data_IF_569546487661
#
_entry.id   IF_569546487661
#
_cell.length_a   1.000
_cell.length_b   1.000
_cell.length_c   1.000
_cell.angle_alpha   90.00
_cell.angle_beta   90.00
_cell.angle_gamma   90.00
#
_symmetry.space_group_name_H-M   'P 1'
#
loop_
_entity.id
_entity.type
_entity.pdbx_description
1 polymer ?
#
# COMPACT_ATOMS: atom_id res chain seq x y z
N UNK A 1 -24.58 -1.67 -8.20
CA UNK A 1 -24.09 -2.85 -8.26
C UNK A 1 -23.54 -2.78 -6.94
N UNK A 2 -22.53 -2.15 -6.33
CA UNK A 2 -22.23 -1.75 -4.90
C UNK A 2 -22.73 -1.51 -3.89
N UNK A 3 -24.45 -0.97 -4.31
CA UNK A 3 -25.41 -1.08 -2.78
C UNK A 3 -26.24 -2.51 -2.75
N UNK A 4 -25.75 -3.52 -3.62
CA UNK A 4 -26.91 -4.34 -3.28
C UNK A 4 -25.69 -6.04 -2.71
N UNK A 5 -24.59 -5.87 -2.46
CA UNK A 5 -23.92 -6.77 -2.11
C UNK A 5 -23.37 -6.37 -0.67
N UNK A 6 -22.69 -4.82 -0.51
CA UNK A 6 -21.95 -5.01 1.04
C UNK A 6 -22.86 -3.86 1.30
N UNK A 7 -23.54 -4.02 3.08
CA UNK A 7 -23.82 -2.96 3.90
C UNK A 7 -22.59 -1.65 4.05
N UNK A 8 -21.74 -1.87 3.58
CA UNK A 8 -20.71 -1.18 3.75
C UNK A 8 -19.99 -0.37 2.46
N UNK A 9 -20.05 1.07 2.46
CA UNK A 9 -19.62 1.80 1.14
C UNK A 9 -18.29 2.35 1.13
N UNK A 10 -17.33 1.07 0.03
CA UNK A 10 -15.97 1.44 -0.02
C UNK A 10 -15.75 2.67 -0.75
N UNK A 11 -14.22 3.15 -0.54
CA UNK A 11 -14.11 4.47 -1.02
C UNK A 11 -13.28 3.90 -2.60
N UNK A 12 -12.92 3.33 -2.56
CA UNK A 12 -12.39 2.54 -3.92
C UNK A 12 -12.52 0.73 -4.15
N UNK A 13 -12.64 0.38 -5.13
CA UNK A 13 -12.93 -1.61 -5.16
C UNK A 13 -11.29 -2.08 -4.50
N UNK A 14 -10.71 -1.41 -4.18
CA UNK A 14 -9.26 -1.90 -3.66
C UNK A 14 -9.57 -2.75 -2.15
N UNK A 15 -10.94 -1.91 -1.71
CA UNK A 15 -11.61 -2.11 -0.10
C UNK A 15 -11.54 -3.84 0.19
N UNK A 16 -12.58 -4.27 -1.23
CA UNK A 16 -12.87 -5.84 -1.09
C UNK A 16 -11.59 -6.76 -1.11
N UNK A 17 -10.71 -6.17 -2.06
CA UNK A 17 -9.34 -7.13 -2.38
C UNK A 17 -8.43 -7.01 -1.44
N UNK A 18 -8.11 -6.26 -0.55
CA UNK A 18 -7.22 -5.99 0.77
C UNK A 18 -8.03 -7.17 1.60
N UNK A 19 -9.68 -6.99 2.27
CA UNK A 19 -10.06 -7.74 3.03
C UNK A 19 -10.24 -8.94 2.70
N UNK A 20 -10.55 -9.54 1.05
CA UNK A 20 -10.24 -11.21 0.49
C UNK A 20 -8.58 -11.27 1.33
N UNK A 21 -7.64 -10.38 0.75
CA UNK A 21 -6.30 -10.84 0.79
C UNK A 21 -6.16 -11.34 2.60
N UNK A 22 -6.19 -10.63 3.52
CA UNK A 22 -6.33 -10.28 4.50
C UNK A 22 -7.41 -11.61 5.62
N UNK A 23 -8.37 -12.19 4.82
CA UNK A 23 -9.10 -13.29 5.60
C UNK A 23 -8.00 -14.68 4.56
N UNK A 24 -7.78 -14.46 3.59
CA UNK A 24 -7.71 -15.63 2.90
C UNK A 24 -5.88 -16.28 3.77
N UNK A 25 -5.59 -15.43 4.04
CA UNK A 25 -4.05 -15.32 4.41
C UNK A 25 -3.73 -15.77 5.93
N UNK A 26 -5.17 -15.34 6.33
CA UNK A 26 -5.37 -15.10 8.02
C UNK A 26 -4.10 -13.90 8.70
N UNK A 27 -3.77 -12.62 7.91
CA UNK A 27 -3.21 -11.60 8.49
C UNK A 27 -3.40 -11.26 9.35
N UNK A 28 -1.75 -10.76 10.34
CA UNK A 28 -2.41 -10.01 11.34
C UNK A 28 -2.35 -8.46 11.41
N UNK A 29 -3.40 -8.18 11.56
CA UNK A 29 -4.25 -6.80 11.53
C UNK A 29 -3.25 -5.78 12.79
N UNK A 30 -1.94 -5.51 13.06
CA UNK A 30 -2.00 -4.90 14.50
C UNK A 30 -1.11 -3.99 14.19
N UNK A 31 -1.04 -3.19 15.44
CA UNK A 31 -0.35 -2.13 16.04
C UNK A 31 -0.40 -1.10 14.63
N UNK A 32 0.94 -1.26 13.78
CA UNK A 32 0.96 -0.41 13.10
C UNK A 32 0.75 -0.80 11.36
N UNK A 33 0.34 -0.36 10.44
CA UNK A 33 0.05 -0.41 9.30
C UNK A 33 0.96 0.58 8.47
N UNK A 34 0.63 0.53 7.36
CA UNK A 34 1.08 1.55 6.23
C UNK A 34 0.62 0.76 4.99
N UNK A 35 0.11 1.88 4.11
CA UNK A 35 -0.29 2.22 2.77
C UNK A 35 0.40 3.01 1.56
N UNK A 36 0.98 2.07 0.89
CA UNK A 36 1.56 3.05 -0.12
C UNK A 36 1.31 3.56 -1.84
N UNK A 37 1.51 5.00 -1.80
CA UNK A 37 0.70 5.07 -3.35
C UNK A 37 -0.75 4.61 -3.63
N UNK A 38 -1.28 4.50 -2.26
CA UNK A 38 -2.88 4.04 -2.11
C UNK A 38 -4.03 4.73 -2.29
N UNK A 39 -4.21 6.06 -2.54
CA UNK A 39 -4.94 6.75 -2.92
C UNK A 39 -6.18 6.47 -3.52
N UNK A 40 -7.27 6.52 -3.50
CA UNK A 40 -8.18 7.22 -2.08
C UNK A 40 -8.33 6.61 -1.19
N UNK A 41 -7.76 5.61 -0.62
CA UNK A 41 -7.80 4.73 0.74
C UNK A 41 -8.56 3.71 0.74
N UNK A 42 -8.70 2.62 -0.38
CA UNK A 42 -9.51 1.62 0.08
C UNK A 42 -8.99 0.39 0.75
N UNK A 43 -7.94 0.66 0.54
CA UNK A 43 -6.98 -0.62 1.64
C UNK A 43 -6.83 -0.29 3.16
N UNK A 44 -6.78 1.28 3.50
CA UNK A 44 -7.09 1.92 4.40
C UNK A 44 -8.21 1.75 5.01
N UNK A 45 -9.21 2.20 4.52
CA UNK A 45 -10.15 1.85 4.77
C UNK A 45 -10.91 0.50 5.33
N UNK A 46 -10.05 -0.57 4.35
CA UNK A 46 -10.34 -2.32 5.07
C UNK A 46 -9.54 -2.27 6.07
N UNK A 47 -8.74 -1.79 6.19
CA UNK A 47 -7.43 -2.07 7.89
C UNK A 47 -8.41 -1.66 9.06
N UNK A 48 -8.70 -0.35 8.73
CA UNK A 48 -10.06 0.52 9.71
C UNK A 48 -10.73 -0.45 10.36
N UNK A 49 -11.69 -1.04 9.22
CA UNK A 49 -12.99 -1.79 9.60
C UNK A 49 -12.87 -3.35 9.61
N UNK A 50 -11.83 -3.67 9.50
CA UNK A 50 -11.07 -5.35 10.02
C UNK A 50 -10.52 -4.70 11.54
N UNK A 51 -10.27 -3.70 11.78
CA UNK A 51 -9.74 -3.38 13.48
C UNK A 51 -11.23 -3.21 14.22
N UNK A 52 -12.20 -2.43 14.00
CA UNK A 52 -13.04 -2.72 13.89
C UNK A 52 -13.80 -4.09 14.49
N UNK A 53 -14.04 -4.42 13.86
CA UNK A 53 -15.01 -5.73 13.73
C UNK A 53 -14.17 -6.85 14.54
N UNK A 54 -12.95 -7.22 14.72
CA UNK A 54 -12.23 -7.58 15.08
C UNK A 54 -11.78 -7.36 16.56
N UNK A 55 -11.88 -5.94 17.35
CA UNK A 55 -12.01 -5.28 18.20
C UNK A 55 -9.79 -5.67 18.20
N UNK A 56 -9.36 -5.60 17.45
CA UNK A 56 -7.58 -5.31 17.42
C UNK A 56 -7.38 -4.24 17.73
N UNK A 57 -6.08 -4.37 18.41
CA UNK A 57 -5.52 -2.97 19.02
C UNK A 57 -4.81 -2.77 17.60
N UNK A 58 -5.09 -1.74 16.89
CA UNK A 58 -4.47 -0.96 15.66
C UNK A 58 -4.21 0.50 15.84
N UNK A 59 -2.84 1.12 16.03
CA UNK A 59 -2.73 2.32 16.63
C UNK A 59 -2.74 3.08 15.39
N UNK A 60 -1.56 2.89 14.48
CA UNK A 60 -1.63 4.12 12.99
C UNK A 60 -1.47 3.13 11.82
N UNK A 61 -2.20 4.31 10.74
CA UNK A 61 -1.90 3.38 9.90
C UNK A 61 -1.66 4.79 8.95
N UNK A 62 0.18 4.60 8.56
CA UNK A 62 0.85 5.43 8.00
C UNK A 62 -0.14 5.40 6.11
N UNK A 63 0.14 6.56 5.72
CA UNK A 63 0.02 7.03 4.23
C UNK A 63 0.73 7.82 3.86
N UNK A 64 1.40 7.59 2.31
CA UNK A 64 1.95 8.29 0.99
C UNK A 64 0.99 7.61 0.11
N UNK A 65 0.89 9.15 -0.65
CA UNK A 65 0.58 9.25 -2.18
C UNK A 65 1.18 10.59 -3.05
N UNK A 66 1.09 9.94 -4.02
CA UNK A 66 1.20 11.50 -4.92
C UNK A 66 0.26 12.44 -4.93
N UNK A 67 0.93 13.61 -4.59
CA UNK A 67 0.10 14.65 -4.71
C UNK A 67 0.10 15.41 -5.96
N UNK A 68 -0.72 15.87 -6.55
CA UNK A 68 -0.89 16.57 -7.84
C UNK A 68 -2.08 17.33 -7.85
N UNK A 69 -2.23 18.31 -9.08
CA UNK A 69 -2.92 19.44 -9.49
C UNK A 69 -3.44 18.50 -10.38
N UNK A 70 -3.39 17.42 -11.15
CA UNK A 70 -3.72 16.94 -12.41
C UNK A 70 -5.52 15.98 -11.74
N UNK A 71 -6.03 16.20 -12.20
CA UNK A 71 -7.74 15.50 -11.78
C UNK A 71 -7.56 14.14 -11.80
N UNK A 72 -6.53 13.13 -12.67
CA UNK A 72 -6.80 11.70 -13.02
C UNK A 72 -5.85 11.54 -11.63
N UNK A 73 -4.95 11.80 -11.00
CA UNK A 73 -4.31 11.47 -9.90
C UNK A 73 -5.34 11.44 -8.55
N UNK A 74 -5.79 10.79 -7.63
CA UNK A 74 -6.04 10.21 -7.18
C UNK A 74 -5.97 11.48 -5.15
N UNK A 75 -6.80 12.18 -4.76
CA UNK A 75 -6.63 12.27 -3.25
C UNK A 75 -6.93 10.88 -2.57
N UNK A 76 -6.67 11.18 -1.22
CA UNK A 76 -7.18 10.80 0.03
C UNK A 76 -8.20 10.97 0.10
N UNK A 77 -9.21 10.34 0.54
CA UNK A 77 -10.54 10.44 0.72
C UNK A 77 -11.02 11.09 2.51
N UNK A 78 -11.70 12.28 1.93
CA UNK A 78 -11.78 13.41 3.48
C UNK A 78 -12.09 12.30 4.60
N UNK A 79 -12.62 11.61 4.60
CA UNK A 79 -13.18 10.85 5.91
C UNK A 79 -12.28 9.95 6.14
N UNK A 80 -11.18 9.28 5.43
CA UNK A 80 -10.43 8.63 6.10
C UNK A 80 -9.26 10.04 7.14
N UNK A 81 -9.11 11.23 6.12
CA UNK A 81 -8.54 12.14 6.66
C UNK A 81 -8.24 12.71 8.25
N UNK A 82 -10.04 12.48 8.61
CA UNK A 82 -10.33 12.63 9.77
C UNK A 82 -10.13 11.95 10.91
N UNK A 83 -9.75 10.76 10.71
CA UNK A 83 -9.60 8.96 11.59
C UNK A 83 -8.28 9.61 12.51
N UNK A 84 -8.26 9.42 13.61
CA UNK A 84 -7.32 9.85 14.79
C UNK A 84 -6.37 8.70 14.40
N UNK A 85 -6.19 7.49 13.74
CA UNK A 85 -5.52 6.27 13.65
C UNK A 85 -4.72 6.76 12.18
N UNK A 86 -5.00 7.73 11.45
CA UNK A 86 -4.66 7.92 10.15
C UNK A 86 -3.89 9.11 9.83
N UNK A 87 -2.28 8.91 9.93
CA UNK A 87 -1.63 9.46 9.51
C UNK A 87 -1.09 9.39 8.00
N UNK A 88 -1.02 10.79 7.17
CA UNK A 88 -0.09 10.92 6.38
C UNK A 88 0.61 11.53 6.08
N UNK A 89 1.54 11.18 5.21
CA UNK A 89 3.01 11.74 4.93
C UNK A 89 3.42 12.61 3.95
N UNK A 90 3.55 13.35 3.26
CA UNK A 90 4.18 13.61 2.00
C UNK A 90 5.07 13.86 1.26
N UNK A 91 6.25 13.33 2.30
CA UNK A 91 7.54 13.56 2.13
C UNK A 91 8.00 15.03 2.27
N UNK A 92 9.24 14.83 1.92
CA UNK A 92 10.49 16.04 2.24
C UNK A 92 9.66 16.94 1.80
N UNK A 93 9.26 17.17 0.26
CA UNK A 93 8.98 18.16 -0.52
C UNK A 93 7.71 18.64 -0.91
N UNK A 94 6.83 17.48 -0.02
CA UNK A 94 4.81 17.95 0.17
C UNK A 94 4.67 17.21 -0.94
N UNK A 95 5.18 16.72 -1.73
CA UNK A 95 4.71 15.96 -2.81
C UNK A 95 4.28 14.44 -3.31
N UNK A 96 4.35 13.57 -2.19
CA UNK A 96 4.24 12.54 -1.64
C UNK A 96 4.83 11.76 -3.27
N UNK A 97 5.69 12.22 -3.94
CA UNK A 97 6.26 11.46 -5.07
C UNK A 97 7.37 10.50 -4.72
N UNK A 98 6.92 9.09 -4.80
CA UNK A 98 8.24 7.97 -4.51
C UNK A 98 9.30 7.72 -5.50
N UNK A 99 9.33 8.81 -6.52
CA UNK A 99 10.40 8.98 -7.57
C UNK A 99 11.94 9.33 -6.99
N UNK A 100 11.29 10.54 -5.71
CA UNK A 100 12.26 11.69 -5.23
C UNK A 100 12.63 10.72 -3.68
N UNK A 101 14.02 10.19 -3.56
CA UNK A 101 14.65 9.37 -2.60
C UNK A 101 14.54 10.32 -1.23
N UNK A 102 14.15 11.62 -1.28
CA UNK A 102 14.39 12.20 -0.05
C UNK A 102 12.57 12.05 0.39
N UNK A 103 11.41 12.14 0.07
CA UNK A 103 10.53 11.78 -0.02
C UNK A 103 10.32 9.76 0.80
N UNK A 104 10.91 9.29 -0.22
CA UNK A 104 10.76 7.54 0.35
C UNK A 104 11.47 7.84 1.99
N UNK A 105 13.07 8.27 2.46
CA UNK A 105 13.56 8.32 3.37
C UNK A 105 12.74 8.96 4.40
N UNK A 106 12.14 10.64 4.34
CA UNK A 106 11.22 10.93 5.11
C UNK A 106 9.89 9.98 5.48
N UNK A 107 9.27 9.18 4.67
CA UNK A 107 8.33 8.51 4.69
C UNK A 107 9.19 7.22 5.96
N UNK A 108 10.00 6.75 5.41
CA UNK A 108 10.54 5.72 6.35
C UNK A 108 11.04 6.07 8.04
N UNK A 109 11.09 7.25 7.96
CA UNK A 109 11.75 8.36 9.30
C UNK A 109 10.05 8.39 9.93
N UNK A 110 9.18 8.55 9.18
CA UNK A 110 7.74 8.99 10.15
C UNK A 110 7.01 7.71 10.15
N UNK A 111 7.19 6.70 9.20
CA UNK A 111 6.78 4.91 9.94
C UNK A 111 7.53 4.92 11.49
N UNK A 112 9.14 5.04 10.81
CA UNK A 112 9.92 4.01 11.93
C UNK A 112 10.12 2.55 11.05
N UNK A 113 11.44 2.29 11.87
CA UNK A 113 12.30 1.03 11.22
C UNK A 113 11.73 -0.02 12.38
N UNK A 114 11.20 -1.15 11.11
CA UNK A 114 11.00 -2.33 11.34
C UNK A 114 9.58 -1.89 12.41
N UNK A 115 8.20 -1.12 12.65
CA UNK A 115 7.62 -1.01 13.14
C UNK A 115 5.65 -1.11 12.47
N UNK A 116 6.12 -1.70 11.28
CA UNK A 116 4.56 -1.77 10.43
C UNK A 116 4.42 -3.46 10.59
N UNK A 117 2.78 -3.43 10.65
CA UNK A 117 2.77 -5.47 10.84
C UNK A 117 2.46 -5.81 9.54
N UNK A 118 1.71 -4.81 8.64
CA UNK A 118 1.78 -5.16 7.10
C UNK A 118 1.64 -3.45 6.78
N UNK A 119 2.65 -3.86 5.67
CA UNK A 119 2.67 -2.93 4.92
C UNK A 119 1.76 -3.77 3.28
N UNK A 120 1.23 -2.38 2.75
CA UNK A 120 0.32 -2.45 1.43
C UNK A 120 1.22 -1.40 0.21
N UNK A 121 1.27 -1.84 -0.88
CA UNK A 121 1.25 -1.04 -1.77
C UNK A 121 0.47 -1.11 -3.19
N UNK A 122 -0.53 -0.49 -3.63
CA UNK A 122 -1.67 -0.59 -4.71
C UNK A 122 -1.49 0.85 -5.90
N UNK A 123 0.07 1.14 -5.87
CA UNK A 123 0.55 2.05 -7.11
C UNK A 123 0.26 1.45 -8.32
N UNK A 124 -0.09 2.57 -9.60
CA UNK A 124 -0.73 2.40 -10.58
C UNK A 124 -0.81 3.76 -10.92
N UNK A 125 -0.38 3.23 -12.62
CA UNK A 125 -0.88 4.37 -13.50
C UNK A 125 -1.72 4.00 -14.76
N UNK A 126 -2.60 4.79 -15.06
CA UNK A 126 -3.35 4.92 -16.52
C UNK A 126 -2.61 4.94 -17.83
N UNK A 127 -2.36 3.42 -18.32
CA UNK A 127 -1.23 3.38 -19.15
C UNK A 127 -2.54 3.10 -20.56
N UNK A 128 -1.75 3.08 -21.53
CA UNK A 128 -2.12 3.55 -22.83
C UNK A 128 -2.13 2.18 -23.68
N UNK A 129 -0.90 1.01 -22.83
CA UNK A 129 -0.66 -0.56 -23.35
C UNK A 129 -0.29 -1.43 -22.45
N UNK A 130 -0.95 -2.42 -22.57
CA UNK A 130 -0.57 -3.41 -21.50
C UNK A 130 1.24 -3.57 -21.59
N UNK A 131 1.57 -3.70 -22.40
CA UNK A 131 3.24 -3.97 -22.51
C UNK A 131 4.01 -2.96 -22.33
N UNK A 132 3.80 -1.75 -21.37
CA UNK A 132 4.30 -0.45 -20.83
C UNK A 132 4.07 -0.76 -19.77
N UNK A 133 3.26 -1.54 -18.97
CA UNK A 133 2.65 -0.74 -17.26
C UNK A 133 4.20 -1.70 -16.83
N UNK A 134 4.39 -2.56 -17.08
CA UNK A 134 5.77 -3.20 -15.96
C UNK A 134 6.81 -2.72 -16.10
N UNK A 135 7.11 -2.22 -17.18
CA UNK A 135 8.59 -1.40 -17.49
C UNK A 135 8.18 0.07 -16.85
N UNK A 136 6.90 0.64 -17.00
CA UNK A 136 6.95 1.51 -16.22
C UNK A 136 6.76 1.99 -14.87
N UNK A 137 5.97 0.94 -14.16
CA UNK A 137 5.60 1.04 -12.91
C UNK A 137 7.10 0.28 -12.36
N UNK A 138 8.46 -0.13 -12.71
CA UNK A 138 9.44 -0.63 -12.00
C UNK A 138 10.08 0.30 -11.35
N UNK A 139 10.46 1.70 -11.10
CA UNK A 139 10.93 2.48 -10.63
C UNK A 139 9.59 2.80 -9.22
N UNK A 140 8.35 2.57 -9.33
CA UNK A 140 7.64 3.12 -8.20
C UNK A 140 7.55 1.11 -7.34
N UNK A 141 7.41 -0.12 -8.46
CA UNK A 141 7.78 -1.29 -7.53
C UNK A 141 9.00 -1.11 -6.62
N UNK A 142 9.95 -0.57 -7.46
CA UNK A 142 11.26 -0.60 -6.67
C UNK A 142 11.21 0.52 -5.25
N UNK A 143 10.86 1.12 -5.17
CA UNK A 143 10.58 2.22 -4.25
C UNK A 143 9.98 1.68 -3.09
N UNK A 144 8.87 0.94 -3.27
CA UNK A 144 7.49 0.09 -2.65
C UNK A 144 8.16 -0.67 -1.94
N UNK A 145 9.12 -1.29 -2.45
CA UNK A 145 9.77 -2.71 -1.78
C UNK A 145 11.04 -1.89 -0.89
N UNK A 146 11.89 -0.68 -1.25
CA UNK A 146 12.63 0.10 -0.20
C UNK A 146 12.35 0.29 1.05
N UNK A 147 10.62 1.09 0.98
CA UNK A 147 9.97 1.45 1.73
C UNK A 147 9.55 0.22 2.92
N UNK A 148 9.07 -0.60 2.06
CA UNK A 148 8.78 -1.85 2.88
C UNK A 148 9.54 -2.56 3.81
N UNK A 149 11.17 -3.00 2.69
CA UNK A 149 11.66 -3.36 3.41
C UNK A 149 12.55 -2.67 4.94
N UNK A 150 12.52 -1.92 4.93
CA UNK A 150 12.66 -0.92 5.87
C UNK A 150 11.83 -0.62 7.04
N UNK A 151 10.41 -0.57 6.86
CA UNK A 151 9.55 -0.24 7.93
C UNK A 151 8.72 -1.60 8.39
N UNK A 152 9.03 -2.49 7.76
CA UNK A 152 8.04 -3.50 7.90
C UNK A 152 8.59 -4.38 9.28
N UNK A 153 7.91 -4.92 9.92
CA UNK A 153 8.59 -5.40 11.10
C UNK A 153 8.47 -6.73 11.08
N UNK A 154 9.53 -7.63 11.42
CA UNK A 154 9.80 -9.36 11.67
C UNK A 154 8.33 -9.87 11.53
N UNK A 155 8.37 -11.03 10.68
CA UNK A 155 6.94 -11.95 10.92
C UNK A 155 5.67 -11.06 10.70
N UNK A 156 5.54 -9.80 9.29
CA UNK A 156 5.16 -9.14 9.20
C UNK A 156 4.65 -9.25 7.44
N UNK A 157 3.64 -8.97 7.01
CA UNK A 157 2.98 -8.85 5.59
C UNK A 157 3.33 -7.80 4.59
N UNK A 158 3.80 -8.43 3.97
CA UNK A 158 3.91 -7.02 2.77
C UNK A 158 2.58 -7.57 1.23
N UNK A 159 2.09 -6.81 0.98
CA UNK A 159 0.93 -6.99 0.20
C UNK A 159 1.67 -5.86 -1.03
N UNK A 160 1.66 -6.02 -2.48
CA UNK A 160 2.13 -5.42 -3.42
C UNK A 160 1.06 -5.98 -4.71
N UNK A 161 0.75 -4.81 -5.70
CA UNK A 161 0.16 -4.83 -6.56
C UNK A 161 1.38 -4.93 -8.01
N UNK A 162 1.34 -5.66 -8.48
CA UNK A 162 2.47 -5.88 -9.66
C UNK A 162 1.41 -5.89 -10.89
N UNK A 163 2.11 -5.85 -12.10
CA UNK A 163 1.51 -6.07 -13.24
C UNK A 163 1.60 -7.28 -14.08
N UNK A 164 2.58 -6.87 -14.84
CA UNK A 164 3.70 -8.30 -15.59
C UNK A 164 5.07 -8.48 -14.90
N UNK A 165 5.20 -9.49 -15.29
CA UNK A 165 6.86 -10.53 -15.05
C UNK A 165 7.50 -10.84 -16.48
N UNK A 166 7.68 -10.10 -17.03
CA UNK A 166 8.09 -10.49 -18.27
C UNK A 166 9.81 -9.81 -18.48
N UNK A 167 9.88 -9.25 -17.32
CA UNK A 167 11.18 -8.74 -17.59
C UNK A 167 12.45 -8.53 -16.27
N UNK A 168 13.48 -8.87 -17.06
CA UNK A 168 14.46 -9.69 -16.11
C UNK A 168 14.86 -8.77 -14.72
N UNK A 169 14.41 -7.36 -15.19
CA UNK A 169 14.39 -6.31 -13.62
C UNK A 169 13.34 -6.54 -12.76
N UNK A 170 12.12 -6.88 -13.07
CA UNK A 170 11.26 -7.43 -12.45
C UNK A 170 11.24 -8.67 -11.36
N UNK A 171 12.02 -9.44 -12.32
CA UNK A 171 12.15 -10.64 -11.72
C UNK A 171 13.37 -10.59 -10.59
N UNK A 172 14.50 -9.86 -10.74
CA UNK A 172 15.48 -9.25 -9.65
C UNK A 172 14.89 -8.48 -8.36
N UNK A 173 13.93 -7.93 -8.49
CA UNK A 173 13.23 -7.01 -7.77
C UNK A 173 12.09 -8.02 -6.52
N UNK A 174 11.83 -9.23 -7.19
CA UNK A 174 10.90 -10.47 -6.90
C UNK A 174 11.95 -11.38 -6.12
N UNK A 175 13.24 -11.32 -6.78
CA UNK A 175 14.31 -12.56 -5.94
C UNK A 175 15.09 -11.77 -4.76
N UNK A 176 14.65 -10.27 -4.73
CA UNK A 176 15.25 -9.17 -3.36
C UNK A 176 13.95 -9.71 -2.20
N UNK A 177 12.90 -9.91 -2.63
CA UNK A 177 11.91 -10.30 -1.74
C UNK A 177 11.59 -11.86 -1.19
N UNK A 178 12.56 -12.66 -2.53
CA UNK A 178 12.42 -13.81 -1.84
C UNK A 178 13.22 -14.10 -1.18
N UNK A 179 14.51 -13.28 -1.73
CA UNK A 179 15.27 -13.87 0.12
C UNK A 179 15.19 -13.05 1.40
N UNK A 180 14.51 -12.01 1.45
CA UNK A 180 13.62 -10.92 2.63
C UNK A 180 12.21 -11.61 3.65
N UNK A 181 11.74 -12.69 2.87
CA UNK A 181 10.40 -13.04 3.18
C UNK A 181 10.50 -14.69 3.44
N UNK A 182 9.56 -15.15 4.13
CA UNK A 182 9.14 -16.41 4.68
C UNK A 182 9.13 -17.60 3.53
N UNK A 183 8.17 -16.54 3.09
CA UNK A 183 7.14 -17.27 2.00
C UNK A 183 7.00 -16.24 0.89
N UNK A 184 6.04 -16.27 -0.68
CA UNK A 184 6.05 -15.59 -1.18
C UNK A 184 4.42 -16.10 -2.15
N UNK A 185 3.24 -15.33 -2.16
CA UNK A 185 2.40 -15.99 -2.71
C UNK A 185 1.80 -14.85 -3.96
N UNK A 186 1.59 -15.28 -5.09
CA UNK A 186 1.03 -14.68 -6.10
C UNK A 186 -0.80 -14.90 -6.24
N UNK A 187 -1.73 -13.60 -6.10
CA UNK A 187 -3.16 -13.92 -6.15
C UNK A 187 -3.57 -13.25 -7.75
N UNK A 188 -4.51 -13.78 -7.82
CA UNK A 188 -4.74 -12.90 -9.22
C UNK A 188 -6.50 -12.58 -8.90
#
# INVERSE_FOLDING_TARGET
YRKNISSIIPVSRSFFKLREIIYDFQLDVSVNCSCIAEAPGGFMQSLLKISEEKSIDLETIYGITLVSDNDDVPFWNPSLLNNSKVKICNGHDDTGDLYKLLNVLDFIKTCGKNSCHIVTADGGFDYTSDFEQELSSYKLFYSEIMISLNIQKQGGSFICKLFDLFYTSTLQLLYILYLSYDSISFIK
#
